data_IF_931215286742
#
_entry.id   IF_931215286742
#
_cell.length_a   1.000
_cell.length_b   1.000
_cell.length_c   1.000
_cell.angle_alpha   90.00
_cell.angle_beta   90.00
_cell.angle_gamma   90.00
#
_symmetry.space_group_name_H-M   'P 1'
#
loop_
_entity.id
_entity.type
_entity.pdbx_description
1 polymer ?
#
# COMPACT_ATOMS: atom_id res chain seq x y z
N UNK A 1 -4.05 -4.28 4.25
CA UNK A 1 -4.70 -2.53 3.77
C UNK A 1 -4.35 -2.72 1.99
N UNK A 2 -4.80 -2.51 1.19
CA UNK A 2 -4.28 -2.21 -0.25
C UNK A 2 -4.55 -0.32 -0.13
N UNK A 3 -3.67 0.53 -0.88
CA UNK A 3 -4.27 1.81 -1.42
C UNK A 3 -3.95 2.09 -2.25
N UNK A 4 -5.57 2.18 -2.83
CA UNK A 4 -6.12 2.33 -4.19
C UNK A 4 -6.97 3.72 -4.53
N UNK A 5 -6.93 4.84 -3.95
CA UNK A 5 -7.78 6.01 -3.69
C UNK A 5 -7.01 7.22 -4.87
N UNK A 6 -6.19 7.11 -4.71
CA UNK A 6 -5.29 8.04 -5.45
C UNK A 6 -5.77 8.45 -6.98
N UNK A 7 -6.05 9.72 -7.68
CA UNK A 7 -6.49 10.63 -8.53
C UNK A 7 -5.07 9.54 -10.05
N UNK A 8 -4.09 9.80 -9.55
CA UNK A 8 -2.88 9.23 -10.61
C UNK A 8 -3.26 10.72 -11.54
N UNK A 9 -3.11 11.60 -11.19
CA UNK A 9 -3.04 12.96 -12.41
C UNK A 9 -2.09 12.66 -13.35
N UNK A 10 -0.62 12.27 -12.99
CA UNK A 10 0.37 12.04 -14.01
C UNK A 10 0.07 11.06 -14.70
N UNK A 11 -0.54 9.90 -14.89
CA UNK A 11 -1.18 8.89 -15.63
C UNK A 11 -2.52 9.71 -16.86
N UNK A 12 -2.65 10.98 -16.99
CA UNK A 12 -3.72 11.95 -17.89
C UNK A 12 -2.90 11.25 -19.30
N UNK A 13 -4.01 10.89 -20.34
CA UNK A 13 -4.98 11.05 -19.95
C UNK A 13 -5.66 8.96 -19.34
N UNK A 14 -5.08 8.35 -19.58
CA UNK A 14 -5.26 6.87 -19.12
C UNK A 14 -6.14 6.90 -17.74
N UNK A 15 -6.15 7.75 -16.92
CA UNK A 15 -6.98 7.93 -15.65
C UNK A 15 -8.18 9.01 -15.64
N UNK A 16 -8.58 9.26 -16.84
CA UNK A 16 -9.37 10.28 -17.00
C UNK A 16 -10.77 8.94 -17.15
N UNK A 17 -10.61 7.81 -17.19
CA UNK A 17 -11.43 6.90 -17.90
C UNK A 17 -11.75 5.70 -17.28
N UNK A 18 -10.18 5.29 -16.62
CA UNK A 18 -10.15 3.84 -15.47
C UNK A 18 -9.34 4.25 -14.51
N UNK A 19 -9.21 4.21 -12.55
CA UNK A 19 -8.75 4.64 -11.75
C UNK A 19 -7.30 3.86 -12.03
N UNK A 20 -6.26 4.19 -11.67
CA UNK A 20 -5.18 4.18 -11.92
C UNK A 20 -4.71 2.06 -11.75
N UNK A 21 -5.60 2.04 -10.60
CA UNK A 21 -4.67 0.61 -9.87
C UNK A 21 -5.86 -0.59 -11.03
N UNK A 22 -6.60 -0.08 -11.92
CA UNK A 22 -6.77 -0.66 -12.45
C UNK A 22 -6.10 -1.27 -14.36
N UNK A 23 -5.03 -0.10 -14.47
CA UNK A 23 -4.41 -0.43 -15.42
C UNK A 23 -3.46 -1.38 -15.12
N UNK A 24 -3.43 -1.96 -16.92
CA UNK A 24 -2.59 -3.09 -17.22
C UNK A 24 -0.97 -2.93 -17.06
N UNK A 25 -0.42 -3.97 -16.35
CA UNK A 25 1.13 -4.72 -16.60
C UNK A 25 0.74 -6.24 -16.79
N UNK A 26 1.66 -6.38 -17.57
CA UNK A 26 1.49 -7.76 -18.43
C UNK A 26 0.30 -8.70 -18.23
N UNK A 27 -0.98 -8.13 -18.28
CA UNK A 27 -2.22 -9.14 -18.34
C UNK A 27 -2.91 -8.88 -17.31
N UNK A 28 -2.67 -7.92 -15.90
CA UNK A 28 -3.59 -8.09 -14.91
C UNK A 28 -3.14 -6.40 -14.63
N UNK A 29 -4.43 -6.10 -13.89
CA UNK A 29 -4.49 -4.53 -13.05
C UNK A 29 -3.55 -4.84 -12.07
N UNK A 30 -2.52 -3.50 -11.94
CA UNK A 30 -1.88 -3.25 -10.98
C UNK A 30 -2.40 -3.49 -9.20
N UNK A 31 -3.49 -3.12 -9.41
CA UNK A 31 -3.75 -3.53 -7.73
C UNK A 31 -4.01 -5.27 -7.82
N UNK A 32 -3.83 -6.28 -8.72
CA UNK A 32 -3.82 -7.49 -8.72
C UNK A 32 -2.90 -7.96 -7.84
N UNK A 33 -1.61 -7.44 -8.45
CA UNK A 33 -0.27 -7.74 -7.79
C UNK A 33 0.03 -7.83 -5.87
N UNK A 34 -0.38 -6.72 -5.07
CA UNK A 34 -0.30 -6.60 -3.83
C UNK A 34 -1.64 -7.49 -3.42
N UNK A 35 -2.57 -7.54 -4.09
CA UNK A 35 -3.74 -8.53 -3.38
C UNK A 35 -2.92 -9.80 -3.68
N UNK A 36 -2.86 -10.38 -4.86
CA UNK A 36 -2.53 -11.78 -4.84
C UNK A 36 -1.13 -12.67 -3.95
N UNK A 37 -0.17 -11.33 -3.81
CA UNK A 37 0.81 -11.70 -2.76
C UNK A 37 0.51 -11.66 -1.51
N UNK A 38 -0.47 -10.92 -1.30
CA UNK A 38 -1.09 -10.94 -0.13
C UNK A 38 -1.83 -12.52 0.75
N UNK A 39 -2.40 -12.87 -0.78
CA UNK A 39 -3.57 -14.09 -0.38
C UNK A 39 -2.90 -15.02 0.04
N UNK A 40 -1.59 -15.08 -1.16
CA UNK A 40 -0.26 -16.25 -0.84
C UNK A 40 0.33 -16.33 0.23
N UNK A 41 0.32 -15.10 0.83
CA UNK A 41 0.73 -15.46 2.50
C UNK A 41 -0.02 -15.40 3.38
N UNK A 42 -1.25 -16.47 2.79
CA UNK A 42 -2.71 -16.43 4.20
C UNK A 42 -3.27 -15.53 4.34
N UNK A 43 -3.36 -14.46 4.01
CA UNK A 43 -4.33 -13.37 4.71
C UNK A 43 -5.63 -13.65 4.04
N UNK A 44 -6.10 -13.52 4.92
CA UNK A 44 -7.29 -14.07 4.90
C UNK A 44 -8.86 -12.12 4.79
N UNK A 45 -8.70 -11.87 5.02
CA UNK A 45 -8.95 -10.35 4.08
C UNK A 45 -7.89 -9.21 4.19
N UNK A 46 -8.76 -8.29 3.30
CA UNK A 46 -7.86 -7.08 3.05
C UNK A 46 -8.87 -5.75 2.89
N UNK A 47 -9.00 -5.14 3.06
CA UNK A 47 -9.77 -3.63 3.20
C UNK A 47 -8.69 -2.73 1.80
N UNK A 48 -9.44 -2.45 1.03
CA UNK A 48 -8.78 -1.54 0.01
C UNK A 48 -9.86 0.18 -0.05
N UNK A 49 -9.08 0.88 0.38
CA UNK A 49 -9.42 2.26 0.20
C UNK A 49 -9.46 2.96 -1.18
N UNK A 50 -10.85 3.44 -1.45
CA UNK A 50 -11.27 3.44 -3.15
C UNK A 50 -11.71 4.90 -3.26
N UNK A 51 -11.32 6.01 -4.19
CA UNK A 51 -11.63 6.89 -4.12
C UNK A 51 -11.66 7.56 -5.66
N UNK A 52 -11.05 8.43 -6.26
CA UNK A 52 -11.50 8.16 -8.02
C UNK A 52 -11.50 7.26 -9.10
N UNK A 53 -12.52 7.18 -9.08
CA UNK A 53 -13.16 5.96 -10.36
C UNK A 53 -13.27 5.17 -9.29
N UNK A 54 -13.01 5.33 -7.72
CA UNK A 54 -13.57 3.60 -7.03
C UNK A 54 -14.55 2.74 -7.28
N UNK A 55 -15.81 3.43 -7.52
CA UNK A 55 -17.02 2.03 -8.30
C UNK A 55 -16.50 1.63 -9.48
N UNK A 56 -15.31 1.66 -9.95
CA UNK A 56 -15.04 0.82 -10.93
C UNK A 56 -14.27 -0.20 -10.36
N UNK A 57 -13.69 -0.23 -8.98
CA UNK A 57 -12.88 -1.48 -8.38
C UNK A 57 -13.14 -2.61 -7.97
N UNK A 58 -14.69 -2.13 -6.84
CA UNK A 58 -15.47 -3.32 -6.32
C UNK A 58 -16.09 -4.55 -8.05
N UNK A 59 -16.72 -3.75 -8.86
CA UNK A 59 -17.50 -4.42 -9.56
C UNK A 59 -16.14 -5.34 -10.67
N UNK A 60 -14.75 -4.88 -10.61
CA UNK A 60 -13.61 -5.36 -11.38
C UNK A 60 -13.04 -6.43 -10.65
N UNK A 61 -12.98 -6.39 -8.55
CA UNK A 61 -12.60 -7.39 -7.97
C UNK A 61 -13.42 -8.17 -7.16
N UNK A 62 -14.89 -7.72 -7.38
CA UNK A 62 -16.03 -8.46 -5.95
C UNK A 62 -15.84 -8.43 -4.85
N UNK A 63 -16.01 -9.42 -4.00
CA UNK A 63 -16.47 -9.59 -2.98
C UNK A 63 -14.69 -10.49 -2.14
N UNK A 64 -14.83 -11.19 -3.08
CA UNK A 64 -13.43 -12.34 -3.08
C UNK A 64 -12.44 -12.50 -4.20
N UNK A 65 -11.64 -12.61 -3.30
CA UNK A 65 -9.95 -12.28 -4.95
C UNK A 65 -10.11 -13.54 -5.88
N UNK A 66 -11.10 -15.01 -6.09
CA UNK A 66 -11.41 -15.87 -6.28
C UNK A 66 -12.05 -15.61 -7.42
N UNK A 67 -13.09 -14.88 -7.67
CA UNK A 67 -14.06 -13.83 -8.39
C UNK A 67 -13.30 -13.34 -9.46
N UNK A 68 -12.18 -12.77 -9.15
CA UNK A 68 -11.16 -11.75 -9.78
C UNK A 68 -10.43 -12.78 -10.85
N UNK A 69 -10.20 -13.89 -10.39
CA UNK A 69 -8.72 -15.21 -11.00
C UNK A 69 -9.60 -15.70 -12.63
N UNK A 70 -11.38 -15.57 -12.02
CA UNK A 70 -11.57 -16.20 -13.00
C UNK A 70 -12.23 -15.38 -14.43
N UNK A 71 -12.41 -14.12 -14.24
CA UNK A 71 -12.59 -13.04 -15.07
C UNK A 71 -11.58 -12.68 -15.98
N UNK A 72 -10.25 -13.11 -15.07
CA UNK A 72 -9.18 -12.63 -16.11
C UNK A 72 -7.95 -14.02 -16.07
N UNK A 73 -8.61 -14.96 -16.21
CA UNK A 73 -7.78 -16.42 -15.91
C UNK A 73 -7.41 -16.80 -17.87
N UNK A 74 -6.34 -16.24 -17.79
CA UNK A 74 -6.00 -16.78 -18.63
C UNK A 74 -4.17 -17.86 -18.16
N UNK A 75 -4.19 -17.31 -16.90
CA UNK A 75 -2.70 -18.27 -15.87
C UNK A 75 -3.78 -19.18 -15.04
N UNK A 76 -3.82 -20.11 -15.22
CA UNK A 76 -3.41 -21.41 -13.73
C UNK A 76 -2.56 -20.69 -12.70
N UNK A 77 -2.94 -19.62 -11.77
CA UNK A 77 -2.80 -19.68 -10.39
C UNK A 77 -3.39 -20.71 -9.72
N UNK A 78 -2.94 -21.57 -9.15
CA UNK A 78 -2.85 -22.76 -7.93
C UNK A 78 -3.86 -22.00 -6.74
N UNK A 79 -5.49 -22.40 -6.67
CA UNK A 79 -6.59 -21.58 -6.26
C UNK A 79 -6.12 -21.68 -4.75
N UNK A 80 -6.19 -20.67 -3.82
CA UNK A 80 -5.99 -20.91 -2.57
C UNK A 80 -7.09 -21.86 -1.90
N UNK A 81 -7.30 -22.70 -1.06
CA UNK A 81 -8.25 -23.28 -0.32
C UNK A 81 -9.32 -22.59 0.21
N UNK A 82 -8.76 -21.20 0.50
CA UNK A 82 -9.77 -20.27 1.00
C UNK A 82 -9.41 -18.84 0.55
N UNK A 83 -10.96 -18.29 -0.10
CA UNK A 83 -10.65 -17.09 -0.90
C UNK A 83 -10.35 -15.97 0.08
N UNK A 84 -9.32 -14.77 -0.10
CA UNK A 84 -9.66 -13.96 0.69
C UNK A 84 -10.65 -13.18 -0.04
N UNK A 85 -11.33 -12.37 1.42
CA UNK A 85 -11.83 -11.42 1.81
C UNK A 85 -12.23 -9.72 1.26
N UNK A 86 -12.56 -9.72 0.05
CA UNK A 86 -11.96 -8.43 0.07
C UNK A 86 -13.01 -7.11 0.87
N UNK A 87 -12.71 -6.09 1.37
CA UNK A 87 -13.14 -5.30 2.04
C UNK A 87 -13.14 -3.88 1.28
N UNK A 88 -13.96 -2.85 1.28
CA UNK A 88 -14.31 -1.69 0.41
C UNK A 88 -14.13 -0.80 1.39
N UNK A 89 -13.49 0.32 1.70
CA UNK A 89 -13.31 1.59 2.45
C UNK A 89 -13.44 2.59 1.39
N UNK A 90 -14.35 3.63 1.39
CA UNK A 90 -13.87 4.88 0.34
C UNK A 90 -14.07 6.03 0.55
N UNK A 91 -13.20 6.62 0.56
CA UNK A 91 -12.84 8.03 1.07
C UNK A 91 -13.77 9.19 0.09
N UNK A 92 -14.51 8.93 -1.01
CA UNK A 92 -15.13 9.83 -1.48
C UNK A 92 -15.08 9.83 -3.11
N UNK A 93 -16.08 10.49 -4.03
CA UNK A 93 -16.40 10.49 -5.49
C UNK A 93 -15.27 11.15 -6.25
N UNK A 94 -15.68 12.69 -5.83
CA UNK A 94 -14.84 13.66 -6.26
C UNK A 94 -12.87 13.32 -6.95
N UNK A 95 -12.79 14.43 -7.65
CA UNK A 95 -11.17 14.98 -8.01
C UNK A 95 -11.04 15.73 -6.24
N UNK A 96 -10.07 15.42 -5.72
CA UNK A 96 -9.50 16.00 -4.90
C UNK A 96 -10.32 15.71 -3.31
N UNK A 97 -11.16 14.62 -3.39
CA UNK A 97 -11.79 14.49 -1.97
C UNK A 97 -10.98 12.91 -1.39
N UNK A 98 -10.04 13.16 -1.79
CA UNK A 98 -8.86 12.07 -1.60
C UNK A 98 -8.11 12.22 -0.13
N UNK A 99 -8.13 11.05 0.81
CA UNK A 99 -7.48 12.02 2.12
C UNK A 99 -5.96 11.75 2.47
N UNK A 100 -5.69 11.30 0.94
CA UNK A 100 -4.14 11.53 1.69
C UNK A 100 -3.85 9.61 2.10
N UNK A 101 -2.72 9.47 2.52
CA UNK A 101 -2.12 8.07 2.89
C UNK A 101 -2.71 7.85 4.19
N UNK A 102 -2.24 8.90 5.77
CA UNK A 102 -2.96 8.63 7.20
C UNK A 102 -3.96 8.70 7.40
N UNK A 103 -4.76 10.11 5.95
CA UNK A 103 -6.24 9.95 6.37
C UNK A 103 -7.41 8.71 5.92
N UNK A 104 -6.58 8.12 4.54
CA UNK A 104 -7.31 6.89 4.52
C UNK A 104 -7.09 5.69 4.98
N UNK A 105 -5.94 5.66 5.54
CA UNK A 105 -5.59 4.43 6.34
C UNK A 105 -6.93 4.90 7.89
N UNK A 106 -6.88 5.80 8.41
CA UNK A 106 -7.34 6.18 9.44
C UNK A 106 -9.21 5.86 9.15
N UNK A 107 -9.67 6.12 7.82
CA UNK A 107 -10.84 5.67 7.75
C UNK A 107 -10.86 4.30 7.82
N UNK A 108 -10.43 3.91 6.96
CA UNK A 108 -10.42 1.99 7.05
C UNK A 108 -10.21 1.36 8.39
N UNK A 109 -9.54 2.31 9.42
CA UNK A 109 -8.72 1.69 11.04
C UNK A 109 -9.82 0.76 11.40
N UNK A 110 -11.17 1.11 11.56
CA UNK A 110 -12.13 0.44 12.27
C UNK A 110 -12.61 -0.90 11.62
N UNK A 111 -12.03 -1.03 10.22
CA UNK A 111 -12.10 -2.68 9.63
C UNK A 111 -10.90 -3.28 9.81
N UNK A 112 -9.53 -2.73 9.99
CA UNK A 112 -8.29 -3.40 10.31
C UNK A 112 -7.70 -3.88 11.64
N UNK A 113 -7.17 -4.98 11.56
CA UNK A 113 -6.84 -5.81 12.78
C UNK A 113 -5.92 -4.99 13.57
N UNK A 114 -5.53 -5.27 15.03
CA UNK A 114 -4.32 -4.81 15.86
C UNK A 114 -2.81 -4.77 14.88
N UNK A 115 -2.52 -5.44 13.98
CA UNK A 115 -1.36 -5.39 13.05
C UNK A 115 -2.10 -5.34 12.23
N UNK A 116 -1.42 -5.12 10.92
CA UNK A 116 -1.73 -4.99 9.79
C UNK A 116 -0.41 -4.66 8.44
N UNK A 117 -0.65 -5.11 7.67
CA UNK A 117 -0.16 -4.40 6.41
C UNK A 117 -0.67 -3.31 5.50
N UNK A 118 0.23 -2.90 4.83
CA UNK A 118 -0.17 -1.73 4.00
C UNK A 118 0.47 -1.93 2.75
N UNK A 119 -0.25 -1.95 1.62
CA UNK A 119 0.56 -1.58 0.36
C UNK A 119 -0.18 -0.72 -0.63
N UNK A 120 0.76 -0.15 -1.60
CA UNK A 120 0.39 0.75 -2.44
C UNK A 120 -0.24 -0.32 -3.46
N UNK A 121 -1.49 0.22 -4.14
CA UNK A 121 -2.31 -0.53 -5.16
C UNK A 121 -1.62 -0.05 -6.42
N UNK A 122 -1.03 0.85 -6.84
CA UNK A 122 -0.74 1.19 -7.86
C UNK A 122 1.37 1.48 -8.00
N UNK A 123 1.98 0.40 -6.94
CA UNK A 123 3.03 -0.06 -7.30
C UNK A 123 3.05 -1.42 -8.32
N UNK A 124 4.04 -1.65 -8.73
CA UNK A 124 4.62 -3.25 -9.51
C UNK A 124 5.93 -3.72 -8.58
N UNK A 125 5.53 -4.65 -7.92
CA UNK A 125 6.29 -5.31 -6.97
C UNK A 125 6.42 -6.92 -7.04
N UNK A 126 6.20 -7.89 -8.33
CA UNK A 126 5.83 -9.01 -8.67
C UNK A 126 6.51 -10.26 -7.64
N UNK A 127 7.91 -9.76 -7.05
CA UNK A 127 8.52 -10.64 -6.20
C UNK A 127 8.54 -10.49 -4.62
N UNK A 128 7.72 -9.87 -4.03
CA UNK A 128 7.40 -9.11 -2.63
C UNK A 128 7.02 -10.08 -2.14
N UNK A 129 7.61 -10.83 -1.23
CA UNK A 129 6.96 -11.97 0.13
C UNK A 129 6.48 -11.09 1.26
N UNK A 130 5.16 -11.32 1.33
CA UNK A 130 4.26 -10.79 2.58
C UNK A 130 4.81 -12.26 3.76
N UNK A 131 5.66 -11.47 4.31
CA UNK A 131 6.47 -12.87 5.12
C UNK A 131 5.49 -13.07 6.58
N UNK A 132 4.78 -13.89 6.59
CA UNK A 132 4.44 -14.32 8.46
C UNK A 132 5.05 -14.52 9.58
N UNK A 133 6.29 -14.72 9.22
CA UNK A 133 7.64 -14.87 10.27
C UNK A 133 8.43 -13.22 10.60
N UNK A 134 8.25 -12.14 9.37
CA UNK A 134 8.51 -10.83 9.69
C UNK A 134 6.69 -10.14 10.19
N UNK A 135 6.28 -10.74 10.10
CA UNK A 135 4.59 -10.10 11.04
C UNK A 135 4.65 -10.37 12.40
N UNK A 136 5.21 -11.97 12.36
CA UNK A 136 5.15 -12.66 13.97
C UNK A 136 6.15 -11.46 14.95
N UNK A 137 7.27 -11.51 14.08
CA UNK A 137 8.69 -10.94 14.85
C UNK A 137 8.16 -9.09 14.97
N UNK A 138 7.82 -8.31 14.23
CA UNK A 138 7.23 -7.33 14.36
C UNK A 138 5.64 -7.18 15.33
N UNK A 139 5.20 -8.36 15.19
CA UNK A 139 3.79 -8.04 16.67
C UNK A 139 4.34 -8.06 18.30
N UNK A 140 5.47 -8.79 18.04
CA UNK A 140 6.21 -9.02 19.25
C UNK A 140 7.48 -7.80 19.84
N UNK A 141 7.67 -7.09 18.62
CA UNK A 141 8.25 -6.01 18.97
C UNK A 141 7.92 -4.94 19.14
N UNK A 142 8.44 -3.67 20.16
CA UNK A 142 8.33 -2.73 20.65
C UNK A 142 7.68 -1.58 19.51
N UNK A 143 8.36 -1.61 17.99
CA UNK A 143 8.17 -0.92 17.06
C UNK A 143 6.62 -0.76 16.60
N UNK A 144 5.92 0.41 16.28
CA UNK A 144 4.91 0.60 15.86
C UNK A 144 4.75 0.24 14.42
N UNK A 145 5.76 0.75 13.87
CA UNK A 145 5.27 0.54 12.21
C UNK A 145 7.17 -0.20 11.29
N UNK A 146 7.04 -1.09 10.59
CA UNK A 146 8.03 -1.77 9.97
C UNK A 146 7.90 -1.04 8.49
N UNK A 147 8.58 -0.57 7.79
CA UNK A 147 8.84 -0.11 6.63
C UNK A 147 9.96 -1.13 5.97
N UNK A 148 9.55 -1.20 4.65
CA UNK A 148 9.87 -1.48 3.20
C UNK A 148 10.90 -0.41 2.62
N UNK A 149 12.18 -0.18 2.54
CA UNK A 149 13.35 0.83 1.73
C UNK A 149 13.76 0.36 0.74
N UNK A 150 13.28 0.69 -0.74
CA UNK A 150 13.90 0.52 -1.89
C UNK A 150 15.54 1.46 -2.41
N UNK A 151 16.41 0.74 -3.20
CA UNK A 151 17.14 1.53 -3.59
C UNK A 151 16.55 3.32 -4.41
N UNK A 152 17.45 4.17 -4.33
CA UNK A 152 16.49 5.31 -4.97
C UNK A 152 16.31 5.17 -6.74
N UNK A 153 14.82 5.25 -7.00
CA UNK A 153 15.01 5.34 -8.53
C UNK A 153 15.24 7.10 -9.27
N UNK A 154 15.32 6.94 -10.57
CA UNK A 154 15.73 8.02 -10.93
C UNK A 154 14.93 9.38 -10.49
N UNK A 155 13.70 9.02 -10.58
CA UNK A 155 12.52 10.35 -9.55
C UNK A 155 12.53 10.54 -8.45
N UNK A 156 13.52 9.70 -8.09
CA UNK A 156 13.23 10.56 -6.62
C UNK A 156 15.16 10.09 -6.23
N UNK A 157 16.23 10.85 -6.19
CA UNK A 157 17.33 10.40 -6.07
C UNK A 157 17.52 10.89 -4.58
N UNK A 158 16.80 11.81 -4.32
CA UNK A 158 17.15 11.90 -2.72
C UNK A 158 17.09 11.17 -1.95
N UNK A 159 15.82 10.19 -1.86
CA UNK A 159 15.02 9.09 -0.69
C UNK A 159 14.46 9.94 0.19
N UNK A 160 13.71 9.27 1.18
CA UNK A 160 13.22 9.47 1.76
C UNK A 160 13.14 9.37 3.58
N UNK A 161 13.84 8.12 3.92
CA UNK A 161 14.08 8.02 4.88
C UNK A 161 15.68 7.27 4.90
N UNK A 162 16.66 7.03 6.00
CA UNK A 162 17.82 6.66 6.08
C UNK A 162 17.29 5.44 6.93
N UNK A 163 18.69 4.18 7.42
CA UNK A 163 18.50 2.96 7.55
C UNK A 163 19.74 2.94 8.96
N UNK A 164 19.22 2.93 9.86
CA UNK A 164 20.45 2.44 10.98
C UNK A 164 21.02 1.11 11.23
N UNK A 165 22.19 0.43 11.46
CA UNK A 165 23.21 -0.74 11.63
C UNK A 165 21.68 -1.66 12.38
N UNK A 166 21.13 -0.90 13.16
CA UNK A 166 20.38 -2.03 14.31
C UNK A 166 18.46 -2.39 13.36
N UNK A 167 18.53 -1.87 12.20
CA UNK A 167 17.50 -2.15 11.31
C UNK A 167 16.27 -0.72 11.51
N UNK A 168 16.63 0.43 12.37
CA UNK A 168 15.63 1.51 12.28
C UNK A 168 15.59 2.36 11.21
N UNK A 169 14.52 2.87 11.23
CA UNK A 169 14.42 3.77 9.98
C UNK A 169 14.74 5.21 10.40
N UNK A 170 15.52 6.27 10.06
CA UNK A 170 16.51 7.49 10.31
C UNK A 170 15.17 8.74 9.80
N UNK A 171 15.35 9.63 10.18
CA UNK A 171 14.53 10.74 9.23
C UNK A 171 16.41 11.48 8.56
N UNK A 172 17.06 11.48 8.73
CA UNK A 172 18.34 11.68 8.75
C UNK A 172 19.41 10.82 8.41
N UNK A 173 20.24 10.50 7.43
CA UNK A 173 21.36 9.74 7.32
C UNK A 173 22.27 10.32 6.46
N UNK A 174 23.41 9.37 6.41
CA UNK A 174 24.40 9.91 4.74
C UNK A 174 24.18 9.20 3.65
N UNK A 175 22.93 8.51 3.74
CA UNK A 175 22.09 7.83 2.57
C UNK A 175 21.42 7.74 2.54
N UNK A 176 20.24 7.51 2.15
CA UNK A 176 18.93 7.72 2.41
C UNK A 176 17.99 6.59 0.84
N UNK A 177 17.05 6.17 1.36
CA UNK A 177 16.38 5.16 0.50
C UNK A 177 15.36 5.72 0.36
N UNK A 178 14.14 4.85 -0.65
CA UNK A 178 12.95 5.66 -1.01
C UNK A 178 12.48 4.72 -0.65
N UNK A 179 10.80 5.32 0.61
CA UNK A 179 9.88 4.28 0.86
C UNK A 179 9.10 3.67 -0.19
N UNK A 180 9.39 2.49 -0.04
CA UNK A 180 8.64 1.48 -0.79
C UNK A 180 7.23 1.59 -1.04
N UNK A 181 6.58 2.20 -0.18
CA UNK A 181 4.84 2.06 0.54
C UNK A 181 4.43 0.74 1.16
N UNK A 182 5.25 -0.31 1.09
CA UNK A 182 5.22 -1.36 1.54
C UNK A 182 5.66 -1.27 3.17
N UNK A 183 4.36 -1.66 4.13
CA UNK A 183 4.52 -1.40 5.77
C UNK A 183 3.40 -2.43 6.41
N UNK A 184 4.45 -3.02 7.78
CA UNK A 184 3.54 -3.50 8.58
C UNK A 184 3.21 -2.26 9.54
N UNK A 185 1.84 -2.14 10.44
CA UNK A 185 1.66 -0.98 11.12
C UNK A 185 0.75 -1.92 12.26
N UNK A 186 1.34 -1.78 13.67
CA UNK A 186 0.05 -1.48 14.80
C UNK A 186 -0.79 -0.69 15.17
N UNK A 187 -2.11 -0.75 14.81
CA UNK A 187 -3.24 0.04 15.63
C UNK A 187 -2.38 1.29 16.15
N UNK A 188 -1.77 1.11 17.55
CA UNK A 188 -0.96 2.05 18.30
C UNK A 188 -0.50 3.29 17.44
N UNK A 189 0.04 2.56 16.37
CA UNK A 189 0.94 3.89 15.55
C UNK A 189 -0.16 4.99 14.73
N UNK A 190 -1.85 4.77 14.74
CA UNK A 190 -2.78 5.20 14.57
C UNK A 190 -3.54 6.39 15.87
N UNK A 191 -2.92 5.53 17.14
CA UNK A 191 -3.75 5.98 17.91
C UNK A 191 -2.65 7.00 19.19
N UNK A 192 -1.63 7.45 18.31
CA UNK A 192 -0.67 8.08 19.42
C UNK A 192 -0.80 9.73 18.96
N UNK A 193 -0.27 10.26 19.42
CA UNK A 193 -0.23 11.82 19.66
C UNK A 193 0.22 12.83 18.58
N UNK A 194 1.01 11.93 17.62
CA UNK A 194 1.47 12.17 16.38
C UNK A 194 -0.11 12.30 15.14
N UNK A 195 -1.13 11.35 15.78
CA UNK A 195 -2.27 11.46 14.80
C UNK A 195 -3.16 11.60 15.25
N UNK A 196 -3.95 12.81 15.39
CA UNK A 196 -4.65 13.70 15.97
C UNK A 196 -6.12 12.97 15.43
N UNK A 197 -5.83 12.49 14.09
CA UNK A 197 -7.55 11.91 13.97
C UNK A 197 -8.32 10.56 14.46
N UNK A 198 -9.31 10.74 14.89
CA UNK A 198 -9.95 9.59 15.37
C UNK A 198 -10.34 8.94 14.23
N UNK A 199 -10.62 7.04 14.71
CA UNK A 199 -10.73 6.49 14.16
C UNK A 199 -12.12 6.35 13.33
N UNK A 200 -12.08 6.21 11.85
CA UNK A 200 -13.04 5.98 11.30
C UNK A 200 -12.73 7.32 10.32
N UNK A 201 -12.03 8.43 10.51
CA UNK A 201 -12.00 9.34 10.03
C UNK A 201 -13.28 10.25 9.42
N UNK A 202 -14.35 10.67 10.46
CA UNK A 202 -15.63 10.86 10.15
C UNK A 202 -15.55 12.55 9.37
N UNK A 203 -14.72 13.02 9.96
CA UNK A 203 -14.98 14.60 9.51
C UNK A 203 -13.96 14.33 7.98
N UNK A 204 -13.69 13.70 7.27
CA UNK A 204 -12.58 13.35 6.32
C UNK A 204 -11.27 14.18 5.99
N UNK A 205 -11.09 14.43 7.33
CA UNK A 205 -9.43 14.95 7.49
C UNK A 205 -8.41 14.27 6.56
N UNK A 206 -7.72 14.85 5.59
CA UNK A 206 -6.43 14.82 4.57
C UNK A 206 -5.14 14.96 5.57
N UNK A 207 -4.30 13.63 5.52
CA UNK A 207 -3.10 13.98 6.68
C UNK A 207 -2.03 12.60 5.59
N UNK A 208 -1.05 13.58 5.58
CA UNK A 208 -0.11 12.52 5.25
C UNK A 208 0.24 11.98 6.12
N UNK A 209 1.06 10.83 5.47
CA UNK A 209 1.85 9.49 6.43
C UNK A 209 3.32 10.05 6.67
N UNK A 210 3.75 10.37 5.60
CA UNK A 210 4.86 11.19 6.27
C UNK A 210 5.39 11.85 7.52
N UNK A 211 4.43 12.66 7.97
CA UNK A 211 5.22 13.41 8.93
C UNK A 211 4.59 12.53 10.40
N UNK A 212 3.71 11.43 10.34
CA UNK A 212 3.49 10.47 11.39
C UNK A 212 4.64 9.75 10.99
N UNK A 213 4.99 8.91 10.24
CA UNK A 213 6.21 8.46 10.01
C UNK A 213 7.60 8.96 10.81
N UNK A 214 8.00 9.96 10.43
CA UNK A 214 9.00 11.04 10.68
C UNK A 214 8.96 11.33 12.66
N UNK A 215 7.91 11.57 13.10
CA UNK A 215 7.65 11.88 14.41
C UNK A 215 7.72 10.29 15.28
N UNK A 216 7.34 9.51 14.52
CA UNK A 216 7.52 7.77 15.44
C UNK A 216 8.99 7.53 15.42
N UNK A 217 9.39 8.06 14.10
CA UNK A 217 11.11 7.35 14.05
C UNK A 217 12.09 8.25 14.95
N UNK A 218 11.60 9.62 15.44
CA UNK A 218 11.84 10.43 16.46
C UNK A 218 12.36 9.47 17.88
N UNK A 219 11.42 8.77 18.03
CA UNK A 219 10.73 8.31 19.39
C UNK A 219 11.81 6.66 18.95
N UNK A 220 12.28 6.18 18.19
CA UNK A 220 12.65 4.97 17.51
C UNK A 220 11.93 3.77 17.68
N UNK A 221 10.37 4.38 17.38
CA UNK A 221 9.40 2.96 16.85
C UNK A 221 8.99 2.62 15.23
N UNK A 222 10.21 2.95 14.65
CA UNK A 222 9.84 2.68 13.13
C UNK A 222 11.06 1.99 12.83
N UNK A 223 10.72 0.66 12.53
CA UNK A 223 12.10 -0.09 11.76
C UNK A 223 11.84 -0.10 10.43
N UNK A 224 13.33 -0.86 10.08
CA UNK A 224 13.01 -0.75 8.59
C UNK A 224 13.85 -1.98 7.65
N UNK A 225 13.22 -2.51 6.98
CA UNK A 225 14.37 -3.02 6.24
C UNK A 225 14.31 -2.81 4.52
N UNK A 226 15.15 -3.50 3.79
CA UNK A 226 15.96 -2.94 2.22
C UNK A 226 15.12 -4.01 1.79
N UNK A 227 14.55 -4.14 0.70
CA UNK A 227 14.18 -4.80 -0.91
C UNK A 227 14.67 -4.41 -2.03
N UNK A 228 15.59 -5.25 -2.38
CA UNK A 228 16.31 -5.03 -3.32
C UNK A 228 16.00 -5.97 -4.85
N UNK A 229 15.00 -6.58 -4.62
CA UNK A 229 13.98 -7.01 -5.83
C UNK A 229 13.21 -5.47 -6.74
N UNK A 230 12.39 -6.06 -7.72
CA UNK A 230 12.15 -5.70 -8.58
C UNK A 230 10.93 -4.19 -8.02
N UNK A 231 11.38 -3.24 -8.06
CA UNK A 231 9.96 -2.43 -7.54
C UNK A 231 10.11 -1.02 -8.19
N UNK A 232 8.80 -0.72 -9.10
CA UNK A 232 8.46 0.70 -10.27
C UNK A 232 7.23 0.98 -9.78
N UNK A 233 7.18 2.27 -9.51
CA UNK A 233 6.08 3.21 -8.95
C UNK A 233 5.80 3.14 -10.17
N UNK A 234 4.54 2.77 -10.44
CA UNK A 234 3.78 3.43 -12.13
C UNK A 234 3.13 4.76 -11.80
N UNK A 235 4.29 5.60 -11.91
CA UNK A 235 3.76 7.02 -12.06
C UNK A 235 3.26 7.78 -13.08
N UNK A 236 4.24 7.07 -14.29
CA UNK A 236 3.23 7.91 -15.61
C UNK A 236 3.33 6.39 -16.92
N UNK A 237 2.58 7.10 -17.92
CA UNK A 237 2.49 6.32 -19.18
C UNK A 237 3.77 5.28 -19.52
N UNK A 238 4.62 5.86 -19.57
CA UNK A 238 5.74 5.85 -19.89
C UNK A 238 6.58 4.43 -19.18
N UNK A 239 6.42 4.90 -18.07
CA UNK A 239 6.86 3.60 -16.92
C UNK A 239 5.91 2.03 -17.25
N UNK A 240 4.43 2.83 -17.18
CA UNK A 240 3.16 1.56 -17.49
C UNK A 240 3.71 1.16 -18.72
N UNK A 241 4.07 1.60 -20.14
CA UNK A 241 4.83 1.12 -21.02
C UNK A 241 5.88 0.25 -20.80
N UNK A 242 6.83 0.49 -20.37
CA UNK A 242 8.30 0.06 -20.23
C UNK A 242 7.94 -1.58 -19.38
N UNK A 243 6.94 -1.62 -18.20
CA UNK A 243 6.25 -2.97 -17.40
C UNK A 243 6.07 -3.73 -19.01
N UNK A 244 5.16 -3.10 -19.91
CA UNK A 244 4.38 -4.27 -21.00
C UNK A 244 5.22 -4.53 -22.60
N UNK A 245 6.72 -4.48 -22.37
CA UNK A 245 7.31 -5.02 -23.15
C UNK A 245 8.05 -6.43 -22.79
#
# INVERSE_FOLDING_TARGET
>A
MVLAAGRGERMRPLTDAFPKPLLQVRGHPLLWYPLQALAQAGVTATVINTGWLGDQIEPAFGSYLDSYSAAFASVATTASTHPMRLLYSHEGRGAGEALETAGGIMRALPLLDEVFWVAAGDVYVPDFVFSMEVYDNFKASNALAHIWLVPNPEHNQKGDFGLSAEGLALNFSGSLYTFSTIALYKRAFFEADWCPIPPGNPDSVKAPLAPMLRAAMDHRLVSASIYEGLWVDVGTPERLAQLNV
#
